data_IF_775289009566
#
_entry.id   IF_775289009566
#
_cell.length_a   1.000
_cell.length_b   1.000
_cell.length_c   1.000
_cell.angle_alpha   90.00
_cell.angle_beta   90.00
_cell.angle_gamma   90.00
#
_symmetry.space_group_name_H-M   'P 1'
#
loop_
_entity.id
_entity.type
_entity.pdbx_description
1 polymer ?
#
# COMPACT_ATOMS: atom_id res chain seq x y z
N UNK A 1 -15.83 -10.60 -10.88
CA UNK A 1 -14.69 -10.57 -10.80
C UNK A 1 -13.37 -11.27 -11.07
N UNK A 2 -12.43 -11.36 -12.23
CA UNK A 2 -11.47 -12.07 -12.16
C UNK A 2 -10.56 -11.90 -10.80
N UNK A 3 -9.68 -12.72 -9.98
CA UNK A 3 -9.04 -12.75 -9.40
C UNK A 3 -7.91 -11.88 -9.44
N UNK A 4 -7.14 -11.55 -10.90
CA UNK A 4 -5.97 -10.99 -11.27
C UNK A 4 -6.19 -9.73 -11.75
N UNK A 5 -7.97 -8.85 -12.11
CA UNK A 5 -8.51 -8.24 -11.35
C UNK A 5 -7.88 -7.32 -10.79
N UNK A 6 -8.43 -7.66 -9.62
CA UNK A 6 -8.63 -7.36 -8.27
C UNK A 6 -7.37 -7.25 -7.51
N UNK A 7 -6.40 -8.21 -7.86
CA UNK A 7 -5.05 -8.15 -7.70
C UNK A 7 -4.31 -6.65 -8.12
N UNK A 8 -5.15 -6.61 -9.81
CA UNK A 8 -4.36 -5.61 -10.07
C UNK A 8 -4.56 -4.18 -9.25
N UNK A 9 -5.81 -4.03 -9.61
CA UNK A 9 -6.75 -2.96 -8.41
C UNK A 9 -5.67 -2.70 -7.50
N UNK A 10 -5.97 -3.87 -6.43
CA UNK A 10 -4.84 -3.91 -5.19
C UNK A 10 -3.22 -3.30 -5.20
N UNK A 11 -2.80 -3.44 -6.51
CA UNK A 11 -1.64 -3.13 -6.89
C UNK A 11 -1.50 -1.71 -7.12
N UNK A 12 -2.12 -1.25 -7.93
CA UNK A 12 -2.40 -0.29 -7.96
C UNK A 12 -2.64 1.24 -6.99
N UNK A 13 -3.77 0.68 -6.49
CA UNK A 13 -3.54 1.75 -4.82
C UNK A 13 -2.38 1.15 -4.25
N UNK A 14 -1.90 0.52 -3.91
CA UNK A 14 -0.26 -0.22 -2.94
C UNK A 14 0.55 0.99 -4.16
N UNK A 15 0.34 1.15 -5.20
CA UNK A 15 1.70 2.23 -5.32
C UNK A 15 0.85 3.75 -5.91
N UNK A 16 -0.15 3.89 -5.69
CA UNK A 16 -0.95 5.42 -5.39
C UNK A 16 -0.52 5.89 -3.90
N UNK A 17 -0.38 4.85 -3.16
CA UNK A 17 -0.18 5.17 -1.44
C UNK A 17 1.67 5.45 -1.70
N UNK A 18 2.67 5.03 -1.96
CA UNK A 18 3.88 5.16 -1.88
C UNK A 18 3.73 6.66 -2.58
N UNK A 19 3.31 6.91 -3.76
CA UNK A 19 3.33 7.99 -3.80
C UNK A 19 2.94 9.25 -3.69
N UNK A 20 1.95 8.91 -2.65
CA UNK A 20 1.49 9.99 -1.61
C UNK A 20 1.84 9.87 0.14
N UNK A 21 2.44 8.33 -0.07
CA UNK A 21 4.25 8.88 1.27
C UNK A 21 5.48 9.82 0.45
N UNK A 22 5.81 9.56 -0.78
CA UNK A 22 6.53 10.08 -1.08
C UNK A 22 6.47 11.72 -1.37
N UNK A 23 5.31 12.28 -1.46
CA UNK A 23 4.81 13.83 -1.82
C UNK A 23 4.41 14.42 -0.28
N UNK A 24 4.55 13.54 0.78
CA UNK A 24 3.72 13.65 1.75
C UNK A 24 5.55 13.92 2.88
N UNK A 25 6.61 13.21 2.60
CA UNK A 25 7.45 13.45 3.13
C UNK A 25 8.25 14.31 2.20
N UNK A 26 7.89 14.72 0.86
CA UNK A 26 8.76 15.37 0.50
C UNK A 26 8.05 17.33 0.71
N UNK A 27 7.23 16.88 1.45
CA UNK A 27 6.55 18.42 1.80
C UNK A 27 6.82 18.55 3.26
N UNK A 28 8.07 19.24 3.67
CA UNK A 28 8.52 19.42 4.83
C UNK A 28 7.04 20.09 6.02
N UNK A 29 7.25 19.82 7.49
CA UNK A 29 5.79 19.89 7.93
C UNK A 29 5.24 18.68 7.69
N UNK A 30 5.30 17.70 7.18
CA UNK A 30 4.26 16.62 7.28
C UNK A 30 4.25 15.93 8.83
N UNK A 31 3.11 15.85 8.83
CA UNK A 31 2.43 14.96 10.17
C UNK A 31 2.79 13.51 9.86
N UNK A 32 3.98 13.43 11.00
CA UNK A 32 4.63 12.02 10.99
C UNK A 32 3.17 11.14 11.56
N UNK A 33 2.12 11.43 11.98
CA UNK A 33 1.21 10.27 12.06
C UNK A 33 0.06 10.64 10.85
N UNK A 34 0.07 11.03 10.08
CA UNK A 34 -0.74 11.19 8.63
C UNK A 34 0.43 10.09 8.12
N UNK A 35 2.16 10.17 7.86
CA UNK A 35 2.94 9.24 7.31
C UNK A 35 2.76 7.95 7.85
N UNK A 36 2.51 7.92 9.29
CA UNK A 36 2.36 6.57 9.57
C UNK A 36 1.00 5.84 9.22
N UNK A 37 0.15 6.65 8.85
CA UNK A 37 -1.11 6.04 8.58
C UNK A 37 -1.09 5.53 7.18
N UNK A 38 -0.59 6.51 6.72
CA UNK A 38 -0.47 5.94 4.97
C UNK A 38 0.76 4.60 4.65
N UNK A 39 1.65 4.40 5.87
CA UNK A 39 2.50 3.38 5.67
C UNK A 39 2.07 2.44 5.88
N UNK A 40 1.03 2.32 7.11
CA UNK A 40 -0.07 0.66 7.49
C UNK A 40 -0.85 0.70 6.26
N UNK A 41 -1.67 1.80 6.03
CA UNK A 41 -2.31 1.38 4.64
C UNK A 41 -1.71 0.59 3.68
N UNK A 42 -0.23 1.40 2.98
CA UNK A 42 0.00 0.72 1.90
C UNK A 42 0.73 -1.36 2.37
N UNK A 43 1.11 -1.28 4.20
CA UNK A 43 1.13 -2.78 4.11
C UNK A 43 -0.08 -3.39 4.22
N UNK A 44 -0.64 -3.30 4.82
CA UNK A 44 -2.47 -3.69 4.68
C UNK A 44 -2.68 -4.34 3.32
N UNK A 45 -2.27 -3.19 2.02
CA UNK A 45 -2.39 -3.60 0.78
C UNK A 45 -1.76 -4.52 0.01
N UNK A 46 -0.37 -4.57 0.79
CA UNK A 46 0.62 -5.31 0.44
C UNK A 46 0.14 -7.05 0.84
N UNK A 47 -0.41 -7.13 2.20
CA UNK A 47 -0.29 -8.06 2.70
C UNK A 47 -1.49 -8.73 1.83
N UNK A 48 -2.79 -8.08 2.17
CA UNK A 48 -3.34 -8.32 0.36
C UNK A 48 -3.09 -8.79 -0.77
N UNK A 49 -2.26 -8.08 -1.39
CA UNK A 49 -2.02 -8.81 -2.94
C UNK A 49 -1.19 -10.16 -2.32
N UNK A 50 -0.39 -10.25 -1.54
CA UNK A 50 0.60 -11.28 -1.29
C UNK A 50 -0.58 -12.60 -1.44
N UNK A 51 -1.61 -12.23 -0.12
CA UNK A 51 -2.48 -13.51 0.36
C UNK A 51 -3.44 -13.87 -0.90
N UNK A 52 -3.78 -13.00 -1.83
CA UNK A 52 -4.33 -13.06 -3.01
C UNK A 52 -4.06 -13.65 -4.10
N UNK A 53 -2.93 -13.70 -4.10
CA UNK A 53 -1.70 -14.16 -5.29
C UNK A 53 -1.32 -15.53 -4.52
N UNK A 54 -1.49 -15.68 -3.68
CA UNK A 54 -0.81 -17.14 -3.01
C UNK A 54 0.42 -16.96 -2.36
N UNK A 55 0.80 -16.18 -2.42
CA UNK A 55 2.65 -15.99 -1.62
C UNK A 55 2.11 -16.22 0.06
N UNK A 56 3.18 -16.71 0.83
CA UNK A 56 2.74 -16.67 2.18
C UNK A 56 3.67 -15.57 2.92
N UNK A 57 2.93 -14.86 3.55
CA UNK A 57 3.56 -13.52 4.13
C UNK A 57 4.42 -14.49 5.49
N UNK A 58 5.53 -14.60 5.54
CA UNK A 58 6.17 -14.93 6.89
C UNK A 58 7.05 -13.79 7.88
N UNK A 59 6.72 -14.25 8.89
CA UNK A 59 6.98 -12.30 9.92
C UNK A 59 8.36 -13.46 10.70
#
# INVERSE_FOLDING_TARGET
>A
MPLSAHIAELAEKHRNLERRIEEEVARLGSDDLEIRRLKQEKLKLKEQISRLSGEEVHH
#
